data_IF_055293049024
#
_entry.id   IF_055293049024
#
_cell.length_a   1.000
_cell.length_b   1.000
_cell.length_c   1.000
_cell.angle_alpha   90.00
_cell.angle_beta   90.00
_cell.angle_gamma   90.00
#
_symmetry.space_group_name_H-M   'P 1'
#
loop_
_entity.id
_entity.type
_entity.pdbx_description
1 polymer ?
#
# COMPACT_ATOMS: atom_id res chain seq x y z
N UNK A 1 6.16 26.07 3.10
CA UNK A 1 6.22 25.13 4.04
C UNK A 1 6.94 25.49 5.33
N UNK A 2 6.92 25.41 6.52
CA UNK A 2 8.19 25.50 7.48
C UNK A 2 8.61 24.54 8.17
N UNK A 3 9.58 24.04 8.42
CA UNK A 3 9.83 22.64 8.89
C UNK A 3 9.39 22.69 10.27
N UNK A 4 8.79 21.62 11.23
CA UNK A 4 8.27 21.35 12.13
C UNK A 4 9.06 19.83 12.61
N UNK A 5 9.00 19.92 14.03
CA UNK A 5 9.17 18.53 14.62
C UNK A 5 8.18 17.44 14.94
N UNK A 6 7.29 18.23 14.93
CA UNK A 6 6.13 16.85 15.31
C UNK A 6 5.54 16.12 13.91
N UNK A 7 5.52 15.04 13.88
CA UNK A 7 5.70 14.13 12.84
C UNK A 7 4.14 14.28 11.43
N UNK A 8 4.56 13.75 10.77
CA UNK A 8 3.07 13.74 10.13
C UNK A 8 2.70 11.95 10.40
N UNK A 9 1.26 12.07 9.82
CA UNK A 9 0.71 10.44 9.52
C UNK A 9 0.92 10.03 7.90
N UNK A 10 1.16 8.72 8.10
CA UNK A 10 1.11 8.03 6.75
C UNK A 10 0.51 6.44 7.23
N UNK A 11 -1.07 6.56 6.39
CA UNK A 11 -2.22 6.22 5.73
C UNK A 11 -1.96 4.96 4.92
N UNK A 12 -1.55 3.75 4.95
CA UNK A 12 -1.33 2.72 4.10
C UNK A 12 -2.55 1.45 4.23
N UNK A 13 -2.52 1.24 2.99
CA UNK A 13 -4.02 0.27 2.75
C UNK A 13 -3.24 -0.45 1.45
N UNK A 14 -3.25 -2.01 1.46
CA UNK A 14 -3.30 -2.65 -0.05
C UNK A 14 -4.00 -2.51 -1.00
N UNK A 15 -4.24 -1.89 -2.07
CA UNK A 15 -4.87 -1.80 -2.79
C UNK A 15 -5.00 -2.74 -4.23
N UNK A 16 -3.97 -3.64 -4.31
CA UNK A 16 -4.44 -4.58 -5.03
C UNK A 16 -3.13 -5.89 -5.09
N UNK A 17 -3.57 -7.08 -4.80
CA UNK A 17 -2.73 -8.82 -4.53
C UNK A 17 -2.83 -9.06 -5.90
N UNK A 18 -1.21 -9.24 -6.60
CA UNK A 18 -1.22 -9.98 -7.88
C UNK A 18 -0.48 -11.54 -7.66
N UNK A 19 -0.23 -12.13 -8.55
CA UNK A 19 0.46 -13.42 -8.18
C UNK A 19 2.17 -13.29 -7.79
N UNK A 20 2.54 -12.18 -8.25
CA UNK A 20 4.08 -11.59 -7.94
C UNK A 20 4.14 -10.11 -7.57
N UNK A 21 3.20 -9.74 -7.40
CA UNK A 21 3.01 -8.63 -6.78
C UNK A 21 2.06 -7.96 -6.20
N UNK A 22 2.38 -6.82 -5.60
CA UNK A 22 1.18 -6.37 -4.80
C UNK A 22 1.41 -4.60 -4.43
N UNK A 23 0.00 -3.55 -4.91
CA UNK A 23 0.13 -2.71 -4.77
C UNK A 23 -0.29 -1.69 -2.64
N UNK A 24 0.93 -1.09 -2.42
CA UNK A 24 0.01 -0.13 -1.56
C UNK A 24 0.08 1.21 -2.18
N UNK A 25 -1.33 1.48 -1.34
CA UNK A 25 -1.71 3.03 -1.56
C UNK A 25 -1.74 3.31 -0.17
N UNK A 26 -1.01 4.85 -0.57
CA UNK A 26 -0.73 5.38 0.99
C UNK A 26 -1.11 6.93 1.03
N UNK A 27 -1.30 7.89 2.27
CA UNK A 27 -1.52 9.07 2.06
C UNK A 27 -0.98 9.44 3.50
N UNK A 28 0.22 10.64 3.21
CA UNK A 28 0.33 11.32 4.03
C UNK A 28 -0.09 12.75 4.36
N UNK A 29 -0.57 12.50 5.74
CA UNK A 29 -1.33 14.06 6.03
C UNK A 29 -0.63 14.19 7.36
N UNK A 30 -1.53 15.78 7.58
CA UNK A 30 -1.12 16.59 9.21
C UNK A 30 -2.23 16.89 9.06
N UNK A 31 -3.10 16.35 10.34
CA UNK A 31 -4.29 16.55 10.70
C UNK A 31 -5.34 15.99 9.65
N UNK A 32 -6.65 17.24 8.98
CA UNK A 32 -7.45 16.46 7.87
C UNK A 32 -6.94 17.01 6.84
N UNK A 33 -5.56 17.49 6.70
CA UNK A 33 -4.87 17.41 5.44
C UNK A 33 -4.11 16.60 4.96
N UNK A 34 -4.59 16.34 3.50
CA UNK A 34 -3.09 15.28 2.50
C UNK A 34 -2.90 16.27 1.93
N UNK A 35 -1.26 15.71 1.73
CA UNK A 35 -0.36 16.83 1.25
C UNK A 35 0.25 15.40 0.16
N UNK A 36 0.03 14.25 -0.34
CA UNK A 36 0.23 13.18 -1.29
C UNK A 36 -0.49 12.16 -0.80
N UNK A 37 -0.69 11.62 -1.84
CA UNK A 37 -1.34 10.60 -2.33
C UNK A 37 -0.52 9.55 -3.80
N UNK A 38 -0.05 8.69 -3.37
CA UNK A 38 0.40 7.73 -4.14
C UNK A 38 0.68 6.37 -3.61
N UNK A 39 1.09 5.71 -4.73
CA UNK A 39 1.18 4.24 -4.79
C UNK A 39 2.56 3.43 -5.49
N UNK A 40 2.79 2.46 -4.80
CA UNK A 40 3.82 1.70 -4.37
C UNK A 40 4.00 0.08 -5.25
N UNK A 41 3.97 -0.41 -6.33
CA UNK A 41 3.99 -1.52 -7.05
C UNK A 41 5.45 -2.81 -6.22
N UNK A 42 4.74 -3.57 -5.06
CA UNK A 42 6.51 -4.66 -4.59
C UNK A 42 5.59 -5.36 -5.15
N UNK A 43 7.52 -6.17 -5.43
CA UNK A 43 7.49 -7.44 -5.92
C UNK A 43 8.29 -8.24 -5.00
N UNK A 44 8.06 -9.67 -4.36
CA UNK A 44 8.97 -10.52 -3.61
C UNK A 44 9.58 -10.60 -4.70
N UNK A 45 11.63 -10.68 -4.21
CA UNK A 45 12.42 -10.99 -4.42
C UNK A 45 13.07 -12.30 -4.11
N UNK A 46 13.63 -13.43 -4.05
CA UNK A 46 14.49 -14.20 -4.11
C UNK A 46 15.68 -14.35 -4.15
N UNK A 47 16.42 -14.07 -3.50
CA UNK A 47 17.93 -13.66 -3.39
C UNK A 47 18.67 -14.50 -3.64
N UNK A 48 18.40 -15.64 -3.36
CA UNK A 48 18.93 -17.07 -3.64
C UNK A 48 19.43 -17.17 -5.34
N UNK A 49 18.11 -17.63 -6.13
CA UNK A 49 18.06 -17.71 -7.25
C UNK A 49 17.82 -16.28 -7.76
N UNK A 50 18.39 -14.98 -7.66
CA UNK A 50 18.41 -13.93 -8.10
C UNK A 50 17.44 -13.85 -9.13
N UNK A 51 15.65 -13.52 -8.53
CA UNK A 51 14.87 -13.25 -9.80
C UNK A 51 13.47 -13.32 -8.08
N UNK A 52 12.58 -12.41 -9.01
CA UNK A 52 10.89 -12.71 -8.55
C UNK A 52 10.09 -13.44 -8.35
N UNK A 53 10.26 -14.11 -7.38
CA UNK A 53 9.23 -15.11 -6.85
C UNK A 53 7.83 -14.60 -6.62
N UNK A 54 6.73 -15.24 -6.86
CA UNK A 54 5.45 -15.51 -6.12
C UNK A 54 5.46 -15.08 -4.57
N UNK A 55 3.91 -14.69 -4.58
CA UNK A 55 3.53 -14.36 -3.35
C UNK A 55 2.93 -16.00 -2.53
N UNK A 56 3.55 -16.53 -1.00
CA UNK A 56 2.70 -17.28 -1.10
C UNK A 56 1.66 -17.46 -0.43
N UNK A 57 0.80 -18.65 -0.24
CA UNK A 57 -0.43 -18.43 0.40
C UNK A 57 -0.73 -17.67 1.41
N UNK A 58 -0.08 -17.76 2.59
CA UNK A 58 0.55 -17.34 3.51
C UNK A 58 0.37 -15.33 3.67
N UNK A 59 1.24 -15.00 2.69
CA UNK A 59 1.87 -13.86 2.32
C UNK A 59 0.10 -13.05 1.67
N UNK A 60 -0.03 -13.60 0.30
CA UNK A 60 -1.28 -13.20 0.42
C UNK A 60 -2.71 -13.28 1.47
N UNK A 61 -3.09 -14.23 1.92
CA UNK A 61 -3.50 -14.25 3.36
C UNK A 61 -3.62 -12.92 4.20
N UNK A 62 -2.19 -12.73 4.59
CA UNK A 62 -1.92 -11.58 5.32
C UNK A 62 -1.86 -10.44 5.22
N UNK A 63 -1.48 -9.82 3.77
CA UNK A 63 -1.74 -8.80 3.15
C UNK A 63 -3.54 -8.77 2.26
N UNK A 64 -4.29 -9.55 2.51
CA UNK A 64 -5.72 -9.77 2.43
C UNK A 64 -6.36 -8.78 3.35
N UNK A 65 -5.83 -9.09 4.76
CA UNK A 65 -6.64 -7.86 5.83
C UNK A 65 -6.06 -6.84 6.00
N UNK A 66 -5.49 -6.35 5.12
CA UNK A 66 -5.14 -5.02 4.79
C UNK A 66 -5.43 -4.17 3.96
N UNK A 67 -6.98 -4.88 3.13
CA UNK A 67 -7.62 -3.98 2.06
C UNK A 67 -8.44 -2.90 2.39
N UNK A 68 -8.38 -1.84 1.66
CA UNK A 68 -9.72 -0.99 2.39
C UNK A 68 -10.89 -1.39 2.16
N UNK A 69 -12.17 -1.59 2.32
CA UNK A 69 -12.88 -1.67 2.63
C UNK A 69 -14.11 -0.78 1.71
N UNK A 70 -13.65 0.73 2.53
CA UNK A 70 -13.99 1.79 1.72
C UNK A 70 -13.01 2.50 0.06
N UNK A 71 -12.07 1.80 -0.05
CA UNK A 71 -12.13 2.49 -1.56
C UNK A 71 -12.34 1.60 -2.50
N UNK A 72 -13.32 0.78 -2.28
CA UNK A 72 -14.17 0.45 -3.32
C UNK A 72 -15.47 0.91 -3.88
N UNK A 73 -16.37 1.56 -2.99
CA UNK A 73 -17.13 2.73 -2.91
C UNK A 73 -16.76 3.63 -2.94
N UNK A 74 -15.19 4.80 -3.14
CA UNK A 74 -15.30 5.86 -4.08
C UNK A 74 -14.84 5.61 -5.36
N UNK A 75 -14.51 4.33 -6.00
CA UNK A 75 -14.44 4.15 -7.34
C UNK A 75 -15.61 3.60 -8.21
N UNK A 76 -16.42 3.10 -7.18
CA UNK A 76 -17.63 3.00 -7.85
C UNK A 76 -19.23 4.18 -8.40
N UNK A 77 -18.41 5.64 -7.60
CA UNK A 77 -19.34 6.43 -7.62
C UNK A 77 -18.49 8.12 -8.25
N UNK A 78 -17.43 7.35 -9.13
CA UNK A 78 -17.35 8.33 -10.07
C UNK A 78 -16.97 8.12 -11.60
#
# INVERSE_FOLDING_TARGET
LVHRHEPVDIELWVAEIRAASFTLGYEVKDGDRIYVRASTVIVPFDFEAQRPRRLTVEEREFLGGYRDETAEEEAVAA
#
